data_IF_338571376413
#
_entry.id   IF_338571376413
#
_cell.length_a   1.000
_cell.length_b   1.000
_cell.length_c   1.000
_cell.angle_alpha   90.00
_cell.angle_beta   90.00
_cell.angle_gamma   90.00
#
_symmetry.space_group_name_H-M   'P 1'
#
loop_
_entity.id
_entity.type
_entity.pdbx_description
1 polymer ?
#
# COMPACT_ATOMS: atom_id res chain seq x y z
N UNK A 1 -40.37 -2.29 -22.54
CA UNK A 1 -40.45 -1.54 -21.96
C UNK A 1 -39.39 -1.17 -21.31
N UNK A 2 -37.83 -1.68 -21.18
CA UNK A 2 -36.87 -1.63 -20.66
C UNK A 2 -36.39 -0.72 -19.78
N UNK A 3 -36.26 -0.44 -18.32
CA UNK A 3 -35.90 1.07 -17.73
C UNK A 3 -34.71 0.83 -17.97
N UNK A 4 -34.25 1.72 -19.05
CA UNK A 4 -32.79 1.76 -18.69
C UNK A 4 -32.68 3.11 -17.19
N UNK A 5 -32.22 2.05 -16.48
CA UNK A 5 -31.49 2.86 -15.05
C UNK A 5 -31.00 4.18 -15.58
N UNK A 6 -31.45 5.12 -15.16
CA UNK A 6 -30.37 6.78 -15.02
C UNK A 6 -29.05 6.62 -14.41
N UNK A 7 -27.81 6.63 -15.40
CA UNK A 7 -26.64 6.08 -14.74
C UNK A 7 -26.35 7.61 -13.86
N UNK A 8 -26.56 7.76 -12.49
CA UNK A 8 -25.93 9.09 -12.15
C UNK A 8 -24.71 9.68 -12.97
N UNK A 9 -24.18 11.10 -12.66
CA UNK A 9 -23.23 11.73 -12.93
C UNK A 9 -21.61 11.14 -13.35
N UNK A 10 -21.58 10.39 -11.84
CA UNK A 10 -20.36 8.85 -12.07
C UNK A 10 -20.39 7.83 -12.37
N UNK A 11 -21.69 7.22 -12.91
CA UNK A 11 -21.50 6.20 -13.67
C UNK A 11 -21.41 5.26 -12.57
N UNK A 12 -21.95 3.79 -13.10
CA UNK A 12 -22.39 2.36 -11.85
C UNK A 12 -20.91 1.78 -11.66
N UNK A 13 -20.63 1.29 -10.66
CA UNK A 13 -19.79 0.59 -10.53
C UNK A 13 -19.27 -0.56 -11.16
N UNK A 14 -18.54 -1.11 -11.55
CA UNK A 14 -17.65 -2.34 -12.10
C UNK A 14 -17.07 -3.23 -11.53
N UNK A 15 -17.64 -3.96 -10.44
CA UNK A 15 -17.47 -4.50 -9.28
C UNK A 15 -16.49 -5.93 -9.98
N UNK A 16 -16.90 -6.30 -11.16
CA UNK A 16 -16.28 -7.78 -11.42
C UNK A 16 -14.54 -7.23 -11.42
N UNK A 17 -14.35 -5.57 -12.41
CA UNK A 17 -13.06 -5.40 -12.34
C UNK A 17 -12.28 -4.75 -11.04
N UNK A 18 -13.24 -4.21 -9.99
CA UNK A 18 -12.80 -3.90 -8.94
C UNK A 18 -12.20 -4.68 -8.23
N UNK A 19 -12.86 -6.11 -8.45
CA UNK A 19 -12.57 -7.33 -7.32
C UNK A 19 -11.30 -8.19 -8.28
N UNK A 20 -11.19 -8.24 -9.31
CA UNK A 20 -10.15 -9.08 -10.80
C UNK A 20 -8.96 -7.62 -10.26
N UNK A 21 -8.87 -6.54 -10.12
CA UNK A 21 -7.61 -5.53 -9.65
C UNK A 21 -7.19 -5.71 -8.45
N UNK A 22 -8.25 -5.67 -7.00
CA UNK A 22 -7.17 -6.51 -6.09
C UNK A 22 -7.19 -7.86 -5.70
N UNK A 23 -7.38 -8.71 -6.66
CA UNK A 23 -7.27 -10.20 -6.52
C UNK A 23 -5.82 -9.95 -7.09
N UNK A 24 -5.51 -9.08 -8.40
CA UNK A 24 -4.12 -9.16 -8.94
C UNK A 24 -2.98 -8.70 -8.03
N UNK A 25 -3.90 -7.31 -7.47
CA UNK A 25 -2.68 -6.52 -6.39
C UNK A 25 -2.37 -7.85 -5.42
N UNK A 26 -3.08 -8.50 -4.87
CA UNK A 26 -2.86 -9.32 -3.39
C UNK A 26 -1.69 -10.46 -4.55
N UNK A 27 -2.21 -10.77 -5.69
CA UNK A 27 -0.60 -11.86 -6.02
C UNK A 27 0.23 -11.14 -6.72
N UNK A 28 0.42 -9.45 -6.92
CA UNK A 28 1.67 -8.55 -7.15
C UNK A 28 2.66 -8.82 -5.35
N UNK A 29 1.68 -8.26 -4.43
CA UNK A 29 2.44 -8.16 -3.20
C UNK A 29 2.84 -9.14 -2.42
N UNK A 30 1.64 -10.23 -3.04
CA UNK A 30 2.62 -11.76 -2.61
C UNK A 30 4.18 -11.88 -2.83
N UNK A 31 4.26 -11.89 -4.43
CA UNK A 31 5.11 -11.65 -4.86
C UNK A 31 6.20 -11.24 -4.42
N UNK A 32 6.23 -9.88 -4.15
CA UNK A 32 7.22 -8.68 -3.34
C UNK A 32 7.86 -9.13 -2.21
N UNK A 33 6.69 -10.12 -1.02
CA UNK A 33 6.89 -10.25 0.28
C UNK A 33 7.44 -11.73 0.25
N UNK A 34 7.80 -12.13 -0.90
CA UNK A 34 8.94 -13.69 -1.34
C UNK A 34 10.29 -13.55 -0.69
N UNK A 35 10.49 -11.95 -1.33
CA UNK A 35 12.00 -11.51 -1.31
C UNK A 35 12.20 -11.60 0.10
N UNK A 36 11.76 -10.61 0.98
CA UNK A 36 11.97 -10.90 2.76
C UNK A 36 11.37 -11.98 3.20
N UNK A 37 10.59 -12.88 2.95
CA UNK A 37 10.36 -14.17 3.43
C UNK A 37 11.12 -15.64 2.86
N UNK A 38 12.05 -15.35 2.21
CA UNK A 38 13.92 -15.83 1.59
C UNK A 38 14.77 -15.39 2.43
N UNK A 39 14.65 -14.54 3.19
CA UNK A 39 16.30 -14.42 4.10
C UNK A 39 16.35 -15.15 4.63
N UNK A 40 15.70 -16.27 5.93
CA UNK A 40 16.31 -17.26 6.68
C UNK A 40 16.55 -18.40 5.18
N UNK A 41 16.26 -18.75 4.28
CA UNK A 41 16.68 -19.61 4.05
C UNK A 41 18.29 -18.69 2.80
N UNK A 42 18.21 -17.54 2.34
CA UNK A 42 19.19 -17.36 1.86
C UNK A 42 20.70 -16.74 3.18
N UNK A 43 20.07 -16.62 4.01
CA UNK A 43 21.20 -16.89 4.95
C UNK A 43 21.89 -18.22 5.25
N UNK A 44 20.94 -19.16 5.41
CA UNK A 44 21.75 -20.63 5.50
C UNK A 44 22.20 -21.31 4.38
N UNK A 45 21.67 -21.16 3.26
CA UNK A 45 22.13 -21.61 1.82
C UNK A 45 22.96 -21.20 1.29
N UNK A 46 22.95 -20.06 1.03
CA UNK A 46 24.05 -18.91 0.43
C UNK A 46 25.10 -18.19 1.72
N UNK A 47 25.11 -18.11 2.72
CA UNK A 47 26.03 -17.58 4.04
C UNK A 47 25.76 -15.92 3.73
N UNK A 48 24.85 -15.91 3.58
CA UNK A 48 24.71 -14.19 3.13
C UNK A 48 24.29 -13.64 4.81
N UNK A 49 25.24 -12.56 4.42
CA UNK A 49 24.99 -11.21 5.89
C UNK A 49 23.47 -10.34 5.75
N UNK A 50 23.35 -9.75 7.34
CA UNK A 50 22.45 -9.02 7.29
C UNK A 50 22.15 -8.09 6.53
N UNK A 51 23.71 -7.62 6.74
CA UNK A 51 23.43 -6.31 5.73
C UNK A 51 23.16 -6.82 4.31
N UNK A 52 23.85 -7.72 3.63
CA UNK A 52 23.49 -7.79 1.97
C UNK A 52 22.25 -8.47 2.05
N UNK A 53 21.18 -9.31 3.27
CA UNK A 53 19.79 -8.93 2.93
C UNK A 53 19.48 -7.76 2.97
N UNK A 54 19.61 -6.81 3.63
CA UNK A 54 18.89 -5.45 4.26
C UNK A 54 19.51 -4.63 2.73
N UNK A 55 20.37 -4.83 2.02
CA UNK A 55 20.75 -4.45 0.55
C UNK A 55 19.78 -4.60 -0.57
N UNK A 56 19.32 -6.28 -0.72
CA UNK A 56 18.37 -7.12 -1.33
C UNK A 56 16.76 -6.09 -0.85
N UNK A 57 16.71 -5.86 -0.07
CA UNK A 57 14.92 -5.43 0.55
C UNK A 57 15.50 -3.83 0.05
N UNK A 58 16.65 -3.44 0.14
CA UNK A 58 16.85 -2.01 -0.04
C UNK A 58 16.50 -1.74 -1.73
N UNK A 59 16.86 -2.56 -2.47
CA UNK A 59 17.13 -2.39 -4.20
C UNK A 59 15.78 -2.74 -4.73
N UNK A 60 14.63 -3.51 -3.97
CA UNK A 60 13.82 -4.03 -4.67
C UNK A 60 12.88 -2.67 -4.19
N UNK A 61 12.84 -2.16 -3.08
CA UNK A 61 11.68 -1.00 -2.36
C UNK A 61 12.24 0.14 -2.98
N UNK A 62 13.70 0.52 -3.50
CA UNK A 62 14.34 2.03 -3.65
C UNK A 62 13.46 1.78 -5.67
N UNK A 63 13.70 0.64 -6.27
CA UNK A 63 13.27 0.70 -7.78
C UNK A 63 11.74 1.01 -7.48
N UNK A 64 10.93 0.47 -6.94
CA UNK A 64 9.35 0.27 -6.75
C UNK A 64 9.35 2.34 -6.34
N UNK A 65 9.42 2.41 -5.27
CA UNK A 65 9.25 3.72 -4.89
C UNK A 65 9.89 4.88 -5.93
N UNK A 66 10.70 5.19 -6.06
CA UNK A 66 11.05 6.28 -6.62
C UNK A 66 10.44 6.32 -8.43
N UNK A 67 10.30 5.15 -9.12
CA UNK A 67 9.73 4.77 -10.15
C UNK A 67 8.25 4.90 -10.18
N UNK A 68 7.92 4.74 -8.92
CA UNK A 68 6.15 5.07 -9.47
C UNK A 68 5.28 6.41 -9.69
N UNK A 69 5.77 7.48 -8.88
CA UNK A 69 5.65 8.70 -9.45
C UNK A 69 6.11 9.06 -10.86
N UNK A 70 6.94 8.87 -11.17
CA UNK A 70 7.74 8.67 -12.86
C UNK A 70 6.57 8.01 -13.73
N UNK A 71 6.71 6.57 -13.26
CA UNK A 71 5.79 5.74 -13.95
C UNK A 71 3.79 6.55 -13.98
N UNK A 72 3.57 7.14 -12.63
CA UNK A 72 2.36 7.62 -13.28
C UNK A 72 2.11 8.97 -13.63
N UNK A 73 3.26 9.66 -13.87
CA UNK A 73 3.36 10.91 -14.68
C UNK A 73 3.39 10.24 -16.03
N UNK A 74 4.01 9.40 -16.28
CA UNK A 74 4.07 9.21 -17.71
C UNK A 74 2.49 8.04 -18.48
N UNK A 75 1.76 7.61 -17.52
CA UNK A 75 0.41 6.65 -17.37
C UNK A 75 -0.38 7.77 -17.75
N UNK A 76 -0.27 9.14 -16.52
CA UNK A 76 -1.51 9.67 -16.93
C UNK A 76 -1.05 10.52 -18.22
N UNK A 77 -0.06 11.04 -19.30
CA UNK A 77 0.10 11.62 -20.42
C UNK A 77 -0.55 10.48 -21.34
N UNK A 78 0.20 9.31 -21.76
CA UNK A 78 -0.07 8.19 -22.18
C UNK A 78 -0.69 6.76 -21.86
N UNK A 79 -1.85 7.38 -21.54
CA UNK A 79 -2.37 5.79 -20.29
C UNK A 79 -1.83 4.66 -21.78
N UNK A 80 -1.03 3.21 -21.38
CA UNK A 80 -1.05 2.24 -21.55
C UNK A 80 -2.10 1.20 -21.42
N UNK A 81 -3.38 0.90 -22.37
CA UNK A 81 -3.77 -0.18 -21.14
C UNK A 81 -3.20 -1.53 -20.91
N UNK A 82 -1.61 -2.02 -21.92
CA UNK A 82 -1.18 -3.44 -21.58
C UNK A 82 -0.24 -2.95 -20.93
N UNK A 83 0.29 -1.54 -19.78
CA UNK A 83 1.83 -1.39 -19.00
C UNK A 83 1.33 -2.55 -18.07
N UNK A 84 0.29 -2.88 -17.18
CA UNK A 84 -0.40 -3.87 -15.69
C UNK A 84 0.32 -5.01 -16.29
N UNK A 85 -0.08 -6.14 -17.29
CA UNK A 85 0.45 -7.04 -17.55
C UNK A 85 2.15 -7.35 -18.13
N UNK A 86 3.02 -5.72 -18.84
CA UNK A 86 4.04 -5.93 -18.97
C UNK A 86 4.45 -5.71 -17.43
N UNK A 87 3.99 -4.90 -16.19
CA UNK A 87 4.36 -4.98 -15.23
C UNK A 87 4.69 -6.19 -14.45
N UNK A 88 3.33 -7.13 -14.44
CA UNK A 88 3.69 -8.53 -14.06
C UNK A 88 4.38 -9.36 -14.76
N UNK A 89 4.58 -9.34 -15.93
CA UNK A 89 6.00 -9.65 -16.83
C UNK A 89 7.34 -9.46 -16.24
N UNK A 90 7.68 -8.28 -15.94
CA UNK A 90 8.86 -8.22 -14.66
C UNK A 90 8.82 -8.56 -13.43
N UNK A 91 7.72 -8.69 -12.67
CA UNK A 91 7.78 -9.85 -11.66
C UNK A 91 7.88 -10.88 -12.20
N UNK A 92 7.42 -11.69 -13.38
CA UNK A 92 7.62 -13.28 -13.14
C UNK A 92 8.91 -13.36 -13.78
N UNK A 93 9.66 -12.32 -14.27
CA UNK A 93 11.43 -12.70 -14.72
C UNK A 93 12.09 -12.64 -13.39
N UNK A 94 11.23 -11.23 -12.44
CA UNK A 94 12.41 -11.47 -11.01
C UNK A 94 11.99 -12.96 -10.39
N UNK A 95 11.18 -12.99 -10.07
CA UNK A 95 10.66 -13.98 -9.42
C UNK A 95 11.78 -15.57 -9.81
N UNK A 96 11.71 -15.54 -11.14
CA UNK A 96 12.40 -16.67 -11.64
C UNK A 96 13.82 -16.77 -11.41
N UNK A 97 13.98 -15.24 -11.90
CA UNK A 97 15.42 -14.83 -11.61
C UNK A 97 16.25 -14.88 -9.89
N UNK A 98 15.51 -14.60 -9.06
CA UNK A 98 15.53 -15.24 -7.84
C UNK A 98 15.97 -16.43 -7.52
N UNK A 99 14.89 -16.99 -8.16
CA UNK A 99 14.77 -18.84 -7.96
C UNK A 99 16.15 -19.67 -8.38
N UNK A 100 16.45 -19.03 -9.25
CA UNK A 100 17.59 -20.02 -10.16
C UNK A 100 18.58 -19.22 -10.01
N UNK A 101 18.87 -18.14 -9.27
CA UNK A 101 19.76 -16.92 -9.03
C UNK A 101 21.65 -17.69 -8.66
N UNK A 102 22.34 -18.07 -9.61
CA UNK A 102 23.34 -18.74 -8.68
C UNK A 102 24.80 -17.76 -7.81
N UNK A 103 24.71 -16.94 -7.86
CA UNK A 103 25.28 -16.03 -7.16
C UNK A 103 24.35 -14.65 -6.36
N UNK A 104 24.81 -13.80 -5.66
CA UNK A 104 24.25 -12.44 -4.51
C UNK A 104 23.88 -11.31 -6.10
N UNK A 105 25.05 -11.07 -6.84
CA UNK A 105 24.36 -9.85 -7.85
C UNK A 105 23.49 -10.22 -8.28
N UNK A 106 23.52 -11.96 -8.92
CA UNK A 106 22.12 -11.98 -9.59
C UNK A 106 20.61 -12.00 -8.88
N UNK A 107 20.87 -11.94 -7.78
CA UNK A 107 19.63 -12.25 -6.68
C UNK A 107 18.85 -10.28 -6.45
N UNK A 108 20.44 -9.47 -6.58
CA UNK A 108 19.86 -7.92 -6.64
C UNK A 108 19.30 -7.90 -7.60
N UNK A 109 19.71 -7.84 -9.00
CA UNK A 109 18.92 -7.64 -10.43
C UNK A 109 17.82 -8.35 -10.92
N UNK A 110 17.59 -9.61 -9.97
CA UNK A 110 16.23 -10.06 -10.39
C UNK A 110 15.07 -9.49 -9.42
N UNK A 111 15.63 -8.70 -8.15
CA UNK A 111 14.51 -7.87 -7.19
C UNK A 111 14.60 -6.48 -7.58
N UNK A 112 15.19 -6.44 -8.39
CA UNK A 112 15.15 -4.84 -9.43
C UNK A 112 14.19 -5.28 -10.16
N UNK A 113 13.96 -6.29 -11.20
CA UNK A 113 12.85 -6.39 -12.09
C UNK A 113 11.76 -6.52 -11.32
N UNK A 114 11.73 -7.03 -10.17
CA UNK A 114 10.45 -7.48 -9.38
C UNK A 114 10.01 -6.11 -8.97
N UNK A 115 10.90 -5.09 -8.62
CA UNK A 115 10.70 -3.56 -8.13
C UNK A 115 10.40 -2.78 -9.39
N UNK A 116 10.82 -3.07 -11.01
CA UNK A 116 10.10 -2.38 -11.76
C UNK A 116 8.92 -2.97 -12.47
N UNK A 117 8.10 -4.30 -11.74
CA UNK A 117 6.72 -4.53 -12.18
C UNK A 117 5.89 -3.96 -11.24
N UNK A 118 6.63 -4.00 -9.72
CA UNK A 118 5.87 -3.36 -8.74
C UNK A 118 5.64 -1.61 -8.79
N UNK A 119 6.56 -0.85 -9.57
CA UNK A 119 6.64 0.46 -9.86
C UNK A 119 5.33 0.42 -11.28
N UNK A 120 5.01 0.25 -11.83
CA UNK A 120 4.38 -0.27 -12.96
C UNK A 120 3.13 -0.36 -12.07
N UNK A 121 2.90 -1.33 -11.29
CA UNK A 121 1.78 -2.19 -11.26
C UNK A 121 0.49 -1.18 -10.05
N UNK A 122 1.68 -0.71 -9.07
CA UNK A 122 0.24 0.58 -8.25
C UNK A 122 0.01 1.57 -8.87
N UNK A 123 0.75 1.80 -9.81
CA UNK A 123 0.05 3.81 -10.15
C UNK A 123 -1.29 3.10 -11.55
N UNK A 124 -0.57 1.97 -11.52
CA UNK A 124 -1.53 1.86 -13.38
C UNK A 124 -2.73 1.12 -12.48
N UNK A 125 -3.05 0.19 -11.79
CA UNK A 125 -4.09 -0.69 -11.23
C UNK A 125 -4.62 -0.13 -9.73
N UNK A 126 -4.18 1.33 -9.35
CA UNK A 126 -5.12 2.44 -8.74
C UNK A 126 -6.07 3.15 -9.78
N UNK A 127 -5.13 3.22 -11.14
CA UNK A 127 -5.91 3.84 -12.04
C UNK A 127 -7.10 3.13 -12.70
N UNK A 128 -6.75 1.95 -12.65
CA UNK A 128 -7.99 0.86 -13.26
C UNK A 128 -9.11 0.96 -11.90
N UNK A 129 -8.47 0.62 -10.78
CA UNK A 129 -9.68 0.34 -9.49
C UNK A 129 -10.53 1.95 -9.12
N UNK A 130 -9.93 2.87 -9.54
CA UNK A 130 -10.33 4.66 -9.87
C UNK A 130 -11.68 4.56 -10.72
N UNK A 131 -11.24 4.30 -12.39
CA UNK A 131 -12.00 4.03 -13.47
C UNK A 131 -13.15 3.40 -13.12
N UNK A 132 -13.10 2.26 -12.56
CA UNK A 132 -13.80 0.62 -12.21
C UNK A 132 -14.93 1.38 -11.30
N UNK A 133 -14.52 2.44 -10.32
CA UNK A 133 -15.41 2.86 -9.01
C UNK A 133 -17.21 3.39 -9.13
N UNK A 134 -16.77 3.94 -10.68
CA UNK A 134 -18.29 4.82 -10.62
C UNK A 134 -18.30 5.84 -9.00
N UNK A 135 -19.31 5.56 -8.65
CA UNK A 135 -19.83 6.98 -7.27
C UNK A 135 -19.46 6.11 -5.86
N UNK A 136 -18.26 4.80 -6.39
CA UNK A 136 -17.58 4.15 -4.96
C UNK A 136 -16.52 4.16 -5.09
N UNK A 137 -15.81 5.67 -5.03
CA UNK A 137 -14.15 5.16 -5.07
C UNK A 137 -13.66 5.03 -4.17
N UNK A 138 -14.03 5.16 -2.90
CA UNK A 138 -13.61 4.65 -1.43
C UNK A 138 -13.45 3.01 -1.17
N UNK A 139 -14.81 2.45 -1.57
CA UNK A 139 -15.17 1.43 -1.50
C UNK A 139 -13.60 0.78 -2.73
N UNK A 140 -13.99 1.03 -3.90
CA UNK A 140 -13.10 0.03 -4.95
C UNK A 140 -11.51 0.66 -4.41
N UNK A 141 -10.85 1.76 -3.81
CA UNK A 141 -9.17 1.30 -3.46
C UNK A 141 -9.27 1.02 -2.27
N UNK A 142 -10.04 0.44 -1.56
CA UNK A 142 -10.23 -0.03 -0.45
C UNK A 142 -10.05 -1.46 -0.51
N UNK A 143 -10.85 -2.13 -1.63
CA UNK A 143 -10.80 -3.61 -2.27
C UNK A 143 -9.16 -3.22 -3.02
N UNK A 144 -8.88 -2.65 -3.66
CA UNK A 144 -7.55 -3.06 -4.14
C UNK A 144 -6.81 -2.89 -3.23
N UNK A 145 -6.72 -1.73 -2.41
CA UNK A 145 -5.76 -2.19 -0.88
C UNK A 145 -5.39 -3.42 -0.17
N UNK A 146 -6.67 -3.78 0.29
CA UNK A 146 -6.55 -4.68 0.96
C UNK A 146 -6.23 -5.89 -0.07
N UNK A 147 -6.48 -5.77 -0.93
CA UNK A 147 -5.70 -7.04 -1.47
C UNK A 147 -4.42 -7.24 -1.81
N UNK A 148 -3.16 -5.90 -1.71
CA UNK A 148 -1.90 -5.91 -1.52
C UNK A 148 -1.56 -6.00 -0.28
N UNK A 149 -2.24 -5.55 1.00
CA UNK A 149 -2.11 -5.52 2.32
C UNK A 149 -2.11 -7.16 2.83
N UNK A 150 -2.96 -8.25 2.20
CA UNK A 150 -3.28 -9.20 2.55
C UNK A 150 -2.09 -10.00 1.81
N UNK A 151 -1.98 -10.22 0.52
CA UNK A 151 -0.73 -10.31 0.07
C UNK A 151 0.79 -10.05 0.74
N UNK A 152 0.71 -9.08 1.44
CA UNK A 152 2.22 -8.96 2.34
C UNK A 152 1.88 -10.24 3.42
N UNK A 153 0.68 -9.54 4.20
CA UNK A 153 0.80 -10.87 5.31
C UNK A 153 0.95 -12.00 4.79
N UNK A 154 0.73 -12.42 3.86
CA UNK A 154 1.34 -14.35 3.62
C UNK A 154 2.70 -14.31 3.70
N UNK A 155 3.40 -13.30 4.00
CA UNK A 155 4.99 -13.49 4.09
C UNK A 155 5.32 -14.73 5.19
N UNK A 156 4.92 -14.46 6.32
CA UNK A 156 5.45 -15.82 7.51
C UNK A 156 4.83 -17.20 6.72
N UNK A 157 3.49 -16.83 6.15
CA UNK A 157 3.45 -18.33 5.73
C UNK A 157 3.99 -19.03 4.56
N UNK A 158 4.89 -18.21 3.60
CA UNK A 158 5.22 -18.17 2.53
C UNK A 158 6.41 -19.07 3.46
N UNK A 159 7.52 -18.38 3.74
CA UNK A 159 8.53 -18.98 4.43
C UNK A 159 8.23 -20.25 5.23
N UNK A 160 7.42 -20.77 6.17
CA UNK A 160 7.50 -21.10 6.59
C UNK A 160 6.96 -22.70 6.04
N UNK A 161 5.96 -22.91 5.18
CA UNK A 161 5.27 -23.90 4.06
C UNK A 161 5.78 -23.87 2.88
N UNK A 162 6.56 -22.75 2.38
CA UNK A 162 7.25 -23.44 0.87
C UNK A 162 8.48 -23.13 0.94
N UNK A 163 9.42 -21.99 1.57
CA UNK A 163 10.77 -21.49 1.10
C UNK A 163 11.44 -21.93 2.27
N UNK A 164 10.95 -22.53 3.30
CA UNK A 164 11.99 -22.89 4.38
C UNK A 164 11.98 -24.79 3.99
N UNK A 165 10.87 -25.86 3.48
CA UNK A 165 11.45 -26.95 2.89
C UNK A 165 11.95 -27.07 1.68
N UNK A 166 11.64 -26.05 0.98
CA UNK A 166 12.26 -26.39 -0.71
C UNK A 166 13.23 -25.30 -1.04
N UNK A 167 13.86 -24.38 -0.13
CA UNK A 167 15.10 -23.78 -0.65
C UNK A 167 14.34 -22.33 -1.49
N UNK A 168 15.77 -22.07 -1.73
CA UNK A 168 15.85 -20.66 -2.88
C UNK A 168 14.69 -21.01 -3.83
N UNK A 169 14.97 -22.54 -4.48
CA UNK A 169 14.03 -22.78 -5.82
C UNK A 169 13.12 -22.82 -5.52
N UNK A 170 12.52 -22.99 -3.94
CA UNK A 170 10.88 -23.06 -4.05
C UNK A 170 10.05 -21.32 -4.46
N UNK A 171 10.68 -20.40 -4.49
CA UNK A 171 11.09 -19.32 -5.35
C UNK A 171 10.05 -19.35 -6.67
N UNK A 172 10.46 -20.48 -7.23
CA UNK A 172 9.97 -20.79 -9.17
C UNK A 172 8.22 -20.97 -8.48
N UNK A 173 7.89 -21.11 -7.83
CA UNK A 173 6.31 -21.75 -7.56
C UNK A 173 5.63 -20.30 -7.59
N UNK A 174 6.13 -19.08 -7.50
CA UNK A 174 5.78 -17.78 -7.33
C UNK A 174 5.76 -17.25 -8.86
N UNK A 175 6.08 -18.17 -9.95
CA UNK A 175 5.85 -18.09 -11.42
C UNK A 175 4.30 -18.12 -11.66
N UNK A 176 3.72 -19.17 -11.22
CA UNK A 176 2.82 -19.49 -11.53
C UNK A 176 2.03 -18.57 -10.82
N UNK A 177 1.88 -17.92 -10.01
CA UNK A 177 1.14 -16.41 -9.02
C UNK A 177 1.28 -15.74 -10.17
N UNK A 178 2.66 -15.23 -10.67
CA UNK A 178 3.03 -14.24 -11.62
C UNK A 178 2.40 -14.64 -12.89
N UNK A 179 2.30 -15.37 -13.67
CA UNK A 179 1.52 -16.54 -14.45
C UNK A 179 0.02 -15.97 -14.63
N UNK A 180 0.04 -16.31 -14.11
CA UNK A 180 -2.26 -16.14 -13.28
C UNK A 180 -2.54 -14.80 -13.47
N UNK A 181 -1.53 -13.51 -12.55
CA UNK A 181 -1.26 -12.18 -12.62
C UNK A 181 -1.66 -11.83 -13.85
N UNK A 182 -0.86 -12.02 -14.90
CA UNK A 182 -0.82 -11.88 -16.16
C UNK A 182 -1.87 -11.86 -17.17
N UNK A 183 -3.00 -13.14 -16.93
CA UNK A 183 -3.69 -13.77 -17.08
C UNK A 183 -4.71 -13.12 -16.71
N UNK A 184 -5.15 -12.53 -15.52
CA UNK A 184 -6.26 -11.71 -15.43
C UNK A 184 -5.87 -10.43 -15.93
N UNK A 185 -4.89 -9.67 -15.98
CA UNK A 185 -4.29 -8.64 -16.38
C UNK A 185 -4.85 -8.54 -17.90
N UNK A 186 -4.45 -9.27 -18.43
CA UNK A 186 -4.69 -9.19 -19.99
C UNK A 186 -6.54 -9.03 -20.58
N UNK A 187 -6.66 -9.85 -19.31
CA UNK A 187 -8.59 -8.91 -19.32
C UNK A 187 -8.95 -7.70 -18.97
N UNK A 188 -8.50 -7.44 -18.15
CA UNK A 188 -8.62 -6.11 -17.17
C UNK A 188 -8.12 -5.16 -18.45
N UNK A 189 -6.69 -5.14 -18.80
CA UNK A 189 -6.00 -4.26 -19.59
C UNK A 189 -7.24 -4.21 -21.39
N UNK A 190 -8.03 -5.23 -21.85
CA UNK A 190 -9.39 -5.42 -23.11
C UNK A 190 -10.56 -4.70 -22.73
N UNK A 191 -10.48 -4.80 -21.50
CA UNK A 191 -11.49 -3.46 -20.46
C UNK A 191 -11.33 -2.01 -20.60
N UNK A 192 -10.06 -1.95 -20.08
CA UNK A 192 -9.42 -0.46 -19.87
C UNK A 192 -9.28 -0.21 -21.44
N UNK A 193 -8.73 -0.65 -21.98
CA UNK A 193 -8.59 -0.23 -23.70
C UNK A 193 -9.75 0.56 -24.49
N UNK A 194 -10.62 -0.43 -23.83
CA UNK A 194 -12.68 -0.11 -24.81
C UNK A 194 -12.94 1.24 -23.68
N UNK A 195 -12.60 0.96 -22.32
CA UNK A 195 -12.78 2.67 -21.37
C UNK A 195 -12.63 3.73 -22.26
N UNK A 196 -10.97 3.57 -22.51
CA UNK A 196 -10.39 4.98 -23.11
C UNK A 196 -10.64 5.08 -24.49
N UNK A 197 -11.32 4.25 -25.32
CA UNK A 197 -11.50 4.16 -27.00
C UNK A 197 -13.50 5.15 -26.67
N UNK A 198 -13.95 4.59 -25.50
CA UNK A 198 -15.37 5.17 -25.47
C UNK A 198 -15.05 6.43 -24.60
N UNK A 199 -14.09 6.82 -23.94
CA UNK A 199 -13.71 8.04 -23.19
C UNK A 199 -13.58 9.31 -24.65
N UNK A 200 -12.46 8.56 -25.15
CA UNK A 200 -11.95 9.57 -26.56
C UNK A 200 -13.42 10.06 -27.54
N UNK A 201 -14.20 9.17 -27.82
CA UNK A 201 -15.69 9.20 -28.32
C UNK A 201 -16.40 10.44 -27.80
N UNK A 202 -16.59 10.46 -26.80
CA UNK A 202 -17.41 10.78 -26.21
C UNK A 202 -16.56 12.22 -25.61
N UNK A 203 -16.40 13.37 -26.49
CA UNK A 203 -15.68 14.29 -26.98
C UNK A 203 -16.13 15.71 -25.78
N UNK A 204 -17.17 15.11 -24.71
CA UNK A 204 -17.90 15.93 -23.86
C UNK A 204 -16.77 15.83 -22.49
N UNK A 205 -15.75 16.35 -22.70
CA UNK A 205 -14.81 16.84 -20.88
C UNK A 205 -15.86 15.91 -19.72
N UNK A 206 -15.93 15.26 -19.58
CA UNK A 206 -16.07 14.35 -18.02
C UNK A 206 -15.75 15.44 -16.80
N UNK A 207 -15.97 16.53 -16.67
CA UNK A 207 -15.46 17.18 -15.70
C UNK A 207 -15.30 16.40 -14.03
N UNK A 208 -14.59 15.47 -14.24
CA UNK A 208 -14.09 14.77 -13.13
C UNK A 208 -14.58 16.04 -11.67
N UNK A 209 -15.51 15.91 -11.64
CA UNK A 209 -16.23 16.59 -10.20
C UNK A 209 -15.60 16.16 -8.77
N UNK A 210 -14.25 16.92 -8.24
CA UNK A 210 -13.67 17.21 -7.50
C UNK A 210 -15.07 16.97 -6.17
N UNK A 211 -14.47 16.43 -5.28
CA UNK A 211 -15.66 16.03 -3.95
C UNK A 211 -15.31 17.30 -3.68
N UNK A 212 -13.56 17.98 -3.50
CA UNK A 212 -12.89 18.92 -2.88
C UNK A 212 -13.45 20.03 -3.69
N UNK A 213 -13.90 21.19 -3.31
CA UNK A 213 -14.22 22.18 -3.95
C UNK A 213 -13.30 22.90 -4.96
N UNK A 214 -13.69 23.57 -5.57
CA UNK A 214 -12.46 24.60 -6.59
C UNK A 214 -11.55 25.28 -5.67
N UNK A 215 -10.39 24.48 -5.73
CA UNK A 215 -8.78 25.07 -4.32
C UNK A 215 -8.21 25.96 -5.22
N UNK A 216 -7.62 27.20 -4.97
CA UNK A 216 -6.21 27.73 -5.54
C UNK A 216 -5.67 26.48 -6.02
N UNK A 217 -4.28 26.66 -6.52
CA UNK A 217 -3.25 26.33 -6.97
C UNK A 217 -2.40 25.95 -5.01
N UNK A 218 -2.22 27.06 -4.51
CA UNK A 218 -1.69 27.44 -3.53
C UNK A 218 -2.16 26.15 -2.31
N UNK A 219 -3.45 25.89 -2.38
CA UNK A 219 -4.17 25.63 -1.81
C UNK A 219 -3.72 23.62 -1.94
N UNK A 220 -4.18 23.57 -3.01
CA UNK A 220 -3.88 22.13 -3.56
C UNK A 220 -2.38 21.43 -3.61
N UNK A 221 -1.33 22.36 -3.34
CA UNK A 221 0.16 22.47 -2.84
C UNK A 221 0.09 21.66 -1.53
N UNK A 222 -0.72 23.16 -1.09
CA UNK A 222 -0.35 23.19 0.41
C UNK A 222 -1.37 21.65 1.48
N UNK A 223 -2.30 21.60 0.33
CA UNK A 223 -2.95 20.04 1.14
C UNK A 223 -1.68 18.91 0.71
N UNK A 224 -1.77 18.64 -0.47
CA UNK A 224 -0.68 18.25 -0.49
C UNK A 224 0.13 17.25 0.20
N UNK A 225 1.55 18.55 0.73
CA UNK A 225 1.84 18.53 1.64
C UNK A 225 1.76 18.02 3.01
N UNK A 226 0.64 18.52 3.41
CA UNK A 226 0.08 18.30 4.74
C UNK A 226 -0.19 16.63 4.76
N UNK A 227 -0.68 15.88 3.18
CA UNK A 227 -0.98 14.56 3.28
C UNK A 227 0.02 13.70 2.92
N UNK A 228 1.55 14.26 2.34
CA UNK A 228 2.96 13.75 2.95
C UNK A 228 3.14 13.35 4.09
N UNK A 229 3.28 15.04 5.03
CA UNK A 229 3.49 14.25 6.21
C UNK A 229 2.51 13.51 6.95
N UNK A 230 1.24 13.67 6.90
CA UNK A 230 0.75 12.52 7.63
C UNK A 230 0.83 10.79 6.93
N UNK A 231 1.16 10.71 5.94
CA UNK A 231 1.71 9.63 5.24
C UNK A 231 3.08 9.09 5.98
N UNK A 232 4.09 10.22 6.00
CA UNK A 232 5.54 10.11 6.93
C UNK A 232 5.53 9.69 8.16
N UNK A 233 4.58 10.37 9.06
CA UNK A 233 4.43 10.08 10.47
C UNK A 233 3.33 8.27 10.36
N UNK A 234 2.41 8.20 9.46
CA UNK A 234 1.91 6.98 9.51
C UNK A 234 2.66 5.95 8.95
N UNK A 235 3.48 6.16 8.14
CA UNK A 235 4.63 5.07 7.72
C UNK A 235 5.68 4.54 8.40
N UNK A 236 6.17 5.49 9.02
CA UNK A 236 7.10 5.30 9.90
C UNK A 236 7.11 4.67 11.24
N UNK A 237 5.49 5.33 11.63
CA UNK A 237 5.12 4.29 12.78
C UNK A 237 4.65 2.73 12.68
N UNK A 238 4.09 2.67 11.06
CA UNK A 238 3.51 0.87 11.05
C UNK A 238 5.37 0.30 10.97
N UNK A 239 6.26 0.94 10.07
CA UNK A 239 8.06 -0.06 10.05
C UNK A 239 8.26 0.21 12.04
N UNK A 240 8.03 0.47 12.64
CA UNK A 240 8.28 0.46 14.11
C UNK A 240 7.44 -0.45 14.02
N UNK A 241 6.27 -0.45 14.14
CA UNK A 241 5.63 -1.92 15.05
C UNK A 241 5.80 -3.45 13.87
N UNK A 242 5.93 -3.04 12.35
CA UNK A 242 6.28 -4.28 11.82
C UNK A 242 7.66 -5.01 11.91
N UNK A 243 8.58 -3.96 12.12
CA UNK A 243 9.85 -4.73 11.88
C UNK A 243 10.72 -4.48 13.50
N UNK A 244 10.44 -3.86 14.32
CA UNK A 244 11.19 -3.10 15.29
C UNK A 244 10.69 -3.98 16.87
N UNK A 245 8.73 -3.40 17.05
CA UNK A 245 8.40 -4.29 18.22
C UNK A 245 8.58 -5.21 18.66
N UNK A 246 9.55 -6.09 17.87
CA UNK A 246 9.15 -7.89 18.21
C UNK A 246 10.71 -7.39 19.06
N UNK A 247 11.58 -6.42 19.11
CA UNK A 247 12.50 -6.81 19.91
C UNK A 247 11.97 -6.22 21.18
N UNK A 248 11.04 -5.10 21.24
CA UNK A 248 10.65 -4.36 22.87
C UNK A 248 9.77 -5.49 23.42
N UNK A 249 8.62 -6.60 22.80
CA UNK A 249 7.83 -7.31 23.18
C UNK A 249 8.86 -9.00 24.27
N UNK A 250 10.01 -9.04 23.14
CA UNK A 250 11.51 -10.06 23.92
C UNK A 250 12.01 -9.38 24.83
N UNK A 251 12.69 -8.11 24.61
CA UNK A 251 13.15 -7.48 25.67
C UNK A 251 12.28 -7.34 26.98
N UNK A 252 11.11 -6.45 26.83
CA UNK A 252 10.82 -6.55 28.18
C UNK A 252 9.75 -7.75 28.62
N UNK A 253 9.00 -8.52 27.44
CA UNK A 253 8.18 -10.36 28.18
C UNK A 253 8.43 -11.00 27.98
N UNK A 254 9.96 -11.11 27.65
CA UNK A 254 10.59 -12.38 27.51
C UNK A 254 9.80 -13.52 26.69
N UNK A 255 9.60 -12.93 25.47
CA UNK A 255 8.70 -13.76 24.33
C UNK A 255 9.51 -14.31 23.68
N UNK A 256 9.57 -15.45 23.33
CA UNK A 256 10.31 -16.27 21.90
C UNK A 256 9.72 -15.69 20.52
N UNK A 257 10.58 -15.61 19.77
CA UNK A 257 9.98 -15.36 18.22
C UNK A 257 9.16 -15.18 17.74
N UNK A 258 8.36 -16.47 17.65
CA UNK A 258 7.01 -16.75 17.87
C UNK A 258 6.45 -16.34 18.35
N UNK A 259 5.86 -16.08 19.40
CA UNK A 259 4.92 -14.79 20.45
C UNK A 259 5.01 -13.50 19.95
N UNK A 260 6.20 -13.10 19.80
CA UNK A 260 6.25 -11.89 18.94
C UNK A 260 5.31 -11.53 17.87
N UNK A 261 5.94 -12.56 16.84
CA UNK A 261 5.29 -12.40 15.93
C UNK A 261 3.76 -12.57 15.45
N UNK A 262 2.84 -13.41 16.65
CA UNK A 262 1.91 -13.49 16.82
C UNK A 262 1.52 -11.99 16.69
N UNK A 263 1.62 -11.05 17.72
CA UNK A 263 1.20 -10.18 17.98
C UNK A 263 1.31 -8.39 16.89
N UNK A 264 2.28 -9.02 16.09
CA UNK A 264 2.95 -8.08 15.18
C UNK A 264 1.35 -8.90 14.11
N UNK A 265 1.44 -9.97 13.89
CA UNK A 265 0.06 -10.55 12.75
C UNK A 265 -0.97 -10.03 13.39
N UNK A 266 -1.56 -9.59 14.71
CA UNK A 266 -2.85 -9.36 15.43
C UNK A 266 -2.22 -7.46 14.59
N UNK A 267 -1.86 -6.87 14.56
CA UNK A 267 -1.72 -5.62 13.79
C UNK A 267 -1.95 -5.41 12.97
N UNK A 268 -1.61 -6.57 11.82
CA UNK A 268 -1.67 -6.36 10.74
C UNK A 268 -3.12 -6.98 10.05
N UNK A 269 -3.29 -7.53 10.51
CA UNK A 269 -4.86 -8.64 10.30
C UNK A 269 -5.66 -7.14 10.23
N UNK A 270 -5.53 -6.92 12.00
CA UNK A 270 -6.39 -5.99 11.76
C UNK A 270 -6.48 -4.53 11.18
N UNK A 271 -5.38 -4.26 10.59
CA UNK A 271 -5.10 -2.94 9.97
C UNK A 271 -5.41 -3.58 8.85
N UNK A 272 -5.68 -4.61 8.01
CA UNK A 272 -6.20 -4.74 6.68
C UNK A 272 -8.10 -5.15 7.00
N UNK A 273 -8.28 -5.22 7.73
CA UNK A 273 -9.60 -4.37 8.07
C UNK A 273 -9.88 -3.40 8.16
N UNK A 274 -9.39 -2.59 8.69
CA UNK A 274 -8.99 -1.02 8.72
C UNK A 274 -9.24 -0.58 7.75
N UNK A 275 -8.12 -0.66 6.23
CA UNK A 275 -8.08 -0.63 5.49
C UNK A 275 -9.59 -0.92 4.37
N UNK A 276 -9.90 -1.61 4.69
CA UNK A 276 -11.04 -1.77 4.08
C UNK A 276 -12.77 -1.66 4.24
N UNK A 277 -12.50 -0.98 5.90
CA UNK A 277 -13.60 -0.21 6.17
C UNK A 277 -13.04 1.43 5.78
N UNK A 278 -11.84 1.74 6.13
CA UNK A 278 -11.77 3.07 5.77
C UNK A 278 -12.52 3.49 4.20
N UNK A 279 -12.33 3.46 3.28
CA UNK A 279 -13.39 3.85 2.00
C UNK A 279 -14.54 3.56 2.15
N UNK A 280 -15.47 2.87 2.42
CA UNK A 280 -16.65 2.88 2.63
C UNK A 280 -16.93 3.97 3.83
N UNK A 281 -16.24 4.11 4.36
CA UNK A 281 -16.08 4.83 5.90
C UNK A 281 -16.05 6.77 5.47
N UNK A 282 -15.17 6.70 4.28
CA UNK A 282 -14.80 8.06 4.10
C UNK A 282 -15.61 8.39 3.02
N UNK A 283 -16.23 7.41 2.27
CA UNK A 283 -17.12 8.06 1.47
C UNK A 283 -18.61 8.73 2.00
N UNK A 284 -18.78 7.83 3.05
CA UNK A 284 -19.84 8.33 4.08
C UNK A 284 -19.78 9.55 4.91
N UNK A 285 -18.22 9.47 5.39
CA UNK A 285 -18.21 10.52 7.18
C UNK A 285 -17.46 11.66 5.84
N UNK A 286 -16.85 11.55 4.56
CA UNK A 286 -15.90 12.47 4.42
C UNK A 286 -14.43 11.88 4.78
N UNK A 287 -13.57 12.40 3.48
CA UNK A 287 -12.42 11.67 3.61
C UNK A 287 -11.32 12.35 4.39
N UNK A 288 -11.31 13.75 4.17
CA UNK A 288 -10.82 14.82 5.44
C UNK A 288 -11.17 13.84 7.06
N UNK A 289 -12.10 13.80 7.06
CA UNK A 289 -12.74 13.43 9.04
C UNK A 289 -11.56 11.83 8.83
N UNK A 290 -11.57 10.96 7.98
CA UNK A 290 -11.39 9.77 8.15
C UNK A 290 -9.90 9.87 8.59
N UNK A 291 -9.20 10.22 7.51
CA UNK A 291 -8.02 10.82 7.62
C UNK A 291 -7.04 11.11 9.03
N UNK A 292 -7.98 12.01 9.50
CA UNK A 292 -7.76 13.09 11.30
C UNK A 292 -8.27 11.72 11.94
N UNK A 293 -9.59 11.43 12.13
CA UNK A 293 -9.68 9.98 12.66
C UNK A 293 -8.93 8.86 12.85
N UNK A 294 -8.05 8.54 11.80
CA UNK A 294 -7.49 6.95 11.98
C UNK A 294 -5.49 7.56 12.53
N UNK A 295 -5.43 8.70 12.75
CA UNK A 295 -4.53 9.14 13.38
C UNK A 295 -4.47 9.65 14.94
N UNK A 296 -5.86 10.68 14.98
CA UNK A 296 -6.35 11.26 16.12
C UNK A 296 -6.18 9.95 17.25
N UNK A 297 -7.38 9.46 17.10
CA UNK A 297 -8.14 8.06 18.00
C UNK A 297 -6.87 7.30 18.17
N UNK A 298 -5.76 6.26 17.59
CA UNK A 298 -4.94 5.58 18.21
C UNK A 298 -3.68 6.29 18.90
N UNK A 299 -3.78 7.92 18.79
CA UNK A 299 -2.46 8.79 19.83
C UNK A 299 -2.53 8.39 21.08
N UNK A 300 -3.57 8.32 21.93
CA UNK A 300 -3.34 7.91 23.42
C UNK A 300 -3.01 6.37 23.68
N UNK A 301 -3.46 5.37 22.69
CA UNK A 301 -3.25 4.34 22.76
C UNK A 301 -1.73 3.57 21.85
N UNK A 302 -1.00 4.80 21.29
CA UNK A 302 0.25 4.47 21.12
C UNK A 302 1.52 4.85 22.20
N UNK A 303 0.94 6.21 22.47
CA UNK A 303 1.25 6.82 24.13
C UNK A 303 1.34 5.98 25.06
N UNK A 304 0.43 5.01 25.33
CA UNK A 304 0.44 3.93 26.46
C UNK A 304 1.05 2.42 26.05
N UNK A 305 0.99 2.32 24.48
CA UNK A 305 1.79 1.35 24.37
C UNK A 305 3.20 0.33 25.05
N UNK A 306 4.20 1.27 24.87
CA UNK A 306 5.19 0.94 25.68
C UNK A 306 5.32 0.78 27.19
N UNK A 307 3.75 0.88 28.13
CA UNK A 307 4.29 0.96 29.60
C UNK A 307 3.25 -0.40 30.18
N UNK A 308 2.57 -0.32 29.18
CA UNK A 308 0.96 -1.79 29.69
C UNK A 308 1.29 -3.10 29.59
N UNK A 309 0.76 -3.84 30.49
CA UNK A 309 0.83 -5.26 30.57
C UNK A 309 0.78 -5.96 28.94
N UNK A 310 1.74 -7.24 29.04
CA UNK A 310 1.36 -8.26 27.65
C UNK A 310 0.03 -8.25 26.93
N UNK A 311 -1.00 -8.72 27.85
CA UNK A 311 -2.55 -8.85 27.74
C UNK A 311 -2.81 -7.65 27.23
N UNK A 312 -2.76 -6.28 27.42
CA UNK A 312 -3.28 -4.86 27.23
C UNK A 312 -2.25 -4.66 25.73
N UNK A 313 -1.29 -5.29 25.51
CA UNK A 313 -0.66 -5.01 24.44
C UNK A 313 -1.51 -5.64 22.99
N UNK A 314 -2.03 -7.11 23.22
CA UNK A 314 -2.54 -7.42 22.06
C UNK A 314 -4.01 -6.51 22.09
N UNK A 315 -4.60 -6.25 23.03
CA UNK A 315 -5.51 -5.43 22.79
C UNK A 315 -5.39 -3.98 22.39
N UNK A 316 -4.48 -3.28 22.79
CA UNK A 316 -4.14 -2.15 21.71
C UNK A 316 -3.45 -2.32 20.34
N UNK A 317 -2.76 -2.95 20.37
CA UNK A 317 -2.27 -3.57 18.63
C UNK A 317 -3.85 -3.87 17.95
N UNK A 318 -4.35 -4.29 18.02
CA UNK A 318 -5.69 -4.74 17.18
C UNK A 318 -6.55 -3.31 16.97
N UNK A 319 -6.32 -2.22 18.20
CA UNK A 319 -7.29 -1.10 17.82
C UNK A 319 -6.20 -0.05 17.00
N UNK A 320 -5.14 -0.08 17.60
CA UNK A 320 -3.83 0.75 16.79
C UNK A 320 -4.07 0.52 15.50
N UNK A 321 -3.75 -1.13 14.75
CA UNK A 321 -3.59 -1.47 13.95
C UNK A 321 -4.72 -0.99 12.74
N UNK A 322 -6.30 -1.23 13.50
CA UNK A 322 -7.22 -0.89 12.55
C UNK A 322 -8.08 0.69 12.37
N UNK A 323 -7.24 1.18 13.55
CA UNK A 323 -7.42 2.93 13.09
C UNK A 323 -6.46 3.34 12.20
N UNK A 324 -5.22 2.95 12.18
CA UNK A 324 -3.86 3.94 11.50
C UNK A 324 -4.19 3.30 10.23
N UNK A 325 -4.93 2.09 9.63
CA UNK A 325 -4.69 1.91 8.66
C UNK A 325 -6.00 1.95 7.61
N UNK A 326 -6.79 3.13 8.90
CA UNK A 326 -8.47 3.14 7.85
C UNK A 326 -8.17 4.26 7.07
N UNK A 327 -6.84 5.09 7.10
CA UNK A 327 -6.77 6.33 5.91
C UNK A 327 -5.77 5.71 4.75
N UNK A 328 -5.32 4.49 5.03
CA UNK A 328 -4.56 4.00 3.78
C UNK A 328 -5.23 3.73 2.82
N UNK A 329 -6.04 3.72 2.45
CA UNK A 329 -6.53 3.83 1.01
C UNK A 329 -7.63 5.00 0.79
N UNK A 330 -7.86 5.98 1.72
CA UNK A 330 -8.86 7.02 1.67
C UNK A 330 -7.61 8.29 1.55
N UNK A 331 -6.17 7.91 2.03
CA UNK A 331 -5.14 9.11 1.51
C UNK A 331 -4.91 9.13 -0.51
N UNK A 332 -4.72 8.05 -0.95
CA UNK A 332 -4.86 7.99 -2.30
C UNK A 332 -5.59 8.64 -3.09
N UNK A 333 -7.18 7.90 -2.69
CA UNK A 333 -8.56 8.63 -3.25
C UNK A 333 -8.10 10.19 -3.17
N UNK A 334 -7.87 10.61 -1.91
CA UNK A 334 -8.14 12.25 -1.45
C UNK A 334 -6.99 13.00 -2.69
N UNK A 335 -5.85 12.68 -2.67
CA UNK A 335 -4.66 12.76 -3.65
C UNK A 335 -5.32 12.88 -4.80
N UNK A 336 -6.21 11.61 -5.60
CA UNK A 336 -6.22 11.82 -6.41
C UNK A 336 -7.57 12.92 -6.60
N UNK A 337 -8.42 13.16 -6.04
CA UNK A 337 -10.02 14.01 -6.25
C UNK A 337 -8.56 15.63 -6.01
N UNK A 338 -7.63 15.84 -5.35
CA UNK A 338 -7.52 17.10 -5.59
C UNK A 338 -6.71 17.31 -6.77
N UNK A 339 -6.31 16.41 -7.27
CA UNK A 339 -5.17 16.21 -8.38
C UNK A 339 -5.91 15.45 -9.78
N UNK A 340 -7.19 15.94 -10.34
CA UNK A 340 -8.01 14.46 -10.66
C UNK A 340 -7.84 14.52 -12.27
N UNK A 341 -6.91 15.41 -12.92
CA UNK A 341 -6.15 15.41 -14.18
C UNK A 341 -4.65 14.34 -14.05
N UNK A 342 -4.49 14.17 -12.69
CA UNK A 342 -3.10 12.97 -12.48
C UNK A 342 -3.49 12.23 -11.73
N UNK A 343 -4.16 11.01 -12.06
CA UNK A 343 -4.74 9.90 -11.02
C UNK A 343 -3.82 9.09 -10.77
N UNK A 344 -2.81 8.44 -11.80
CA UNK A 344 -1.83 7.66 -11.70
C UNK A 344 -0.23 8.32 -10.99
N UNK A 345 -0.31 9.64 -11.54
CA UNK A 345 0.65 10.27 -10.08
C UNK A 345 0.54 10.34 -9.31
N UNK A 346 -0.40 11.00 -8.59
CA UNK A 346 -0.90 11.15 -7.51
C UNK A 346 -0.80 9.48 -6.43
N UNK A 347 -1.75 8.49 -6.92
CA UNK A 347 -1.46 7.29 -6.36
C UNK A 347 0.48 6.59 -6.38
N UNK A 348 0.57 6.58 -7.30
CA UNK A 348 2.59 6.45 -7.13
C UNK A 348 2.77 7.24 -6.53
N UNK A 349 2.80 8.40 -6.44
CA UNK A 349 3.18 9.34 -5.04
C UNK A 349 2.83 9.32 -3.57
N UNK A 350 1.45 8.31 -3.58
CA UNK A 350 0.79 8.40 -2.02
C UNK A 350 1.52 6.89 -1.69
N UNK A 351 1.61 6.20 -2.87
CA UNK A 351 1.97 4.72 -2.39
C UNK A 351 3.49 4.82 -2.54
N UNK A 352 4.21 5.08 -3.19
CA UNK A 352 5.45 5.30 -3.52
C UNK A 352 6.17 5.71 -2.17
N UNK A 353 5.80 7.29 -2.17
CA UNK A 353 6.06 7.39 -1.01
C UNK A 353 6.12 7.21 0.90
N UNK A 354 5.06 6.41 0.72
CA UNK A 354 4.87 5.78 2.16
C UNK A 354 5.77 4.46 2.00
N UNK A 355 5.78 3.61 0.79
CA UNK A 355 6.95 2.71 1.06
C UNK A 355 8.63 3.04 0.80
N UNK A 356 9.12 4.08 0.34
CA UNK A 356 10.12 4.93 0.54
C UNK A 356 10.15 5.78 2.08
N UNK A 357 9.25 5.98 2.31
CA UNK A 357 9.33 6.73 4.06
C UNK A 357 9.51 5.50 4.75
N UNK A 358 8.81 4.66 4.57
CA UNK A 358 8.83 2.73 5.81
C UNK A 358 10.28 2.49 5.91
N UNK A 359 10.69 3.03 4.18
CA UNK A 359 12.49 2.69 4.62
C UNK A 359 13.52 3.05 4.92
N UNK A 360 13.24 4.39 4.82
CA UNK A 360 14.15 5.53 5.30
C UNK A 360 14.06 5.30 6.91
N UNK A 361 12.63 5.18 7.21
CA UNK A 361 12.15 5.07 8.72
C UNK A 361 12.99 3.80 9.76
N UNK A 362 12.75 2.75 8.68
CA UNK A 362 13.46 1.65 9.25
C UNK A 362 15.14 1.75 9.21
N UNK A 363 15.74 2.51 8.88
CA UNK A 363 17.05 2.98 9.11
C UNK A 363 17.37 4.28 10.11
N UNK A 364 16.18 4.92 10.29
CA UNK A 364 16.30 5.80 11.68
C UNK A 364 15.87 5.20 12.86
N UNK A 365 15.04 4.55 13.16
CA UNK A 365 14.55 3.32 14.04
C UNK A 365 15.80 2.70 14.54
N UNK A 366 16.35 2.34 13.82
CA UNK A 366 17.75 0.99 14.14
C UNK A 366 19.21 2.03 14.58
N UNK A 367 18.78 2.77 14.34
CA UNK A 367 19.87 3.98 14.17
C UNK A 367 19.80 4.46 16.11
N UNK A 368 18.46 4.87 16.06
CA UNK A 368 17.69 5.47 17.36
C UNK A 368 17.94 4.14 18.66
N UNK A 369 17.88 2.71 18.11
CA UNK A 369 17.88 1.80 18.81
C UNK A 369 19.32 1.46 19.27
N UNK A 370 20.15 1.62 18.36
CA UNK A 370 21.84 1.24 18.51
C UNK A 370 22.32 2.40 19.54
N UNK A 371 21.54 3.87 19.57
CA UNK A 371 22.48 4.75 20.44
C UNK A 371 21.42 4.99 21.54
N UNK A 372 20.74 4.75 21.70
CA UNK A 372 19.43 4.93 22.87
C UNK A 372 19.22 3.83 23.60
N UNK A 373 19.04 2.71 22.88
CA UNK A 373 18.21 2.03 23.19
C UNK A 373 16.89 1.22 22.97
N UNK A 374 16.09 0.21 23.18
CA UNK A 374 14.98 -0.50 22.54
C UNK A 374 14.03 0.35 23.25
N UNK A 375 13.92 0.83 24.30
CA UNK A 375 12.68 1.32 25.06
C UNK A 375 12.86 2.25 25.24
N UNK A 376 13.93 3.51 25.10
CA UNK A 376 13.67 4.94 25.00
C UNK A 376 12.89 5.06 22.98
N UNK A 377 13.53 4.37 22.74
CA UNK A 377 12.88 4.40 21.14
C UNK A 377 11.60 4.29 20.54
N UNK A 378 11.11 3.08 21.50
CA UNK A 378 9.64 2.71 21.39
C UNK A 378 8.90 3.80 21.60
N UNK A 379 9.60 4.67 23.31
CA UNK A 379 8.34 5.99 23.11
C UNK A 379 8.96 7.17 22.64
N UNK A 380 9.81 7.52 22.05
CA UNK A 380 9.85 8.31 21.14
C UNK A 380 8.83 8.01 19.61
N UNK A 381 8.78 6.88 19.12
CA UNK A 381 8.14 6.38 18.21
C UNK A 381 7.10 6.52 18.08
N UNK A 382 6.41 6.49 19.38
CA UNK A 382 5.21 6.74 19.86
C UNK A 382 4.51 7.76 19.87
N UNK A 383 4.88 9.16 19.83
CA UNK A 383 5.00 10.22 19.41
C UNK A 383 4.65 10.46 18.23
N UNK A 384 4.69 9.76 16.81
CA UNK A 384 4.43 9.76 15.42
C UNK A 384 2.95 9.95 15.19
N UNK A 385 2.12 9.55 15.90
CA UNK A 385 1.01 10.04 15.40
C UNK A 385 0.44 11.29 15.61
N UNK A 386 1.09 12.37 16.87
CA UNK A 386 0.83 13.24 17.18
C UNK A 386 0.71 14.18 15.74
N UNK A 387 1.78 13.69 14.91
CA UNK A 387 2.08 14.76 13.59
C UNK A 387 0.71 14.68 13.36
N UNK A 388 0.04 13.85 12.66
CA UNK A 388 -0.90 13.36 11.70
C UNK A 388 -2.23 14.34 12.20
N UNK A 389 -2.17 15.16 13.18
CA UNK A 389 -2.93 16.20 13.82
C UNK A 389 -3.19 17.57 12.60
N UNK A 390 -1.97 17.54 12.31
CA UNK A 390 -1.65 18.29 10.91
C UNK A 390 -2.90 18.27 9.78
N UNK A 391 -3.71 16.82 9.60
CA UNK A 391 -4.93 16.59 8.96
C UNK A 391 -5.99 17.61 9.32
N UNK A 392 -5.83 18.20 10.34
CA UNK A 392 -6.96 19.28 10.83
C UNK A 392 -7.15 20.52 9.42
N UNK A 393 -6.09 20.82 9.43
CA UNK A 393 -5.74 22.08 8.54
C UNK A 393 -6.26 21.39 6.50
N UNK A 394 -6.18 20.10 6.28
CA UNK A 394 -6.63 19.67 5.04
C UNK A 394 -8.35 20.24 5.10
N UNK A 395 -8.22 20.57 3.69
CA UNK A 395 -9.63 21.21 2.86
C UNK A 395 -10.71 20.10 3.04
N UNK A 396 -12.06 20.29 3.67
CA UNK A 396 -13.18 19.88 3.73
C UNK A 396 -13.85 19.34 2.42
N UNK A 397 -14.02 17.71 2.22
CA UNK A 397 -14.97 17.16 1.83
C UNK A 397 -16.35 18.18 1.42
N UNK A 398 -16.46 18.97 -0.28
CA UNK A 398 -18.08 18.47 -0.66
C UNK A 398 -18.95 17.61 -0.21
N UNK A 399 -20.10 17.54 0.58
CA UNK A 399 -21.19 16.68 0.51
C UNK A 399 -21.29 17.09 -1.09
N UNK A 400 -21.13 15.38 -2.27
CA UNK A 400 -22.31 16.29 -3.50
C UNK A 400 -23.78 15.77 -3.42
N UNK A 401 -24.42 16.56 -2.93
CA UNK A 401 -25.70 16.31 -2.90
C UNK A 401 -25.81 16.35 -4.39
N UNK A 402 -27.41 15.91 -4.78
CA UNK A 402 -27.83 15.43 -5.78
C UNK A 402 -27.90 16.82 -6.85
N UNK A 403 -28.52 18.13 -5.83
CA UNK A 403 -28.72 19.01 -6.76
C UNK A 403 -27.47 20.38 -6.88
N UNK A 404 -26.39 20.10 -6.43
CA UNK A 404 -25.02 20.73 -7.16
C UNK A 404 -24.17 20.29 -8.37
N UNK A 405 -25.04 19.04 -9.18
CA UNK A 405 -24.79 19.11 -10.23
C UNK A 405 -25.90 18.72 -11.44
N UNK A 406 -26.25 19.74 -11.52
CA UNK A 406 -27.35 20.82 -12.85
C UNK A 406 -26.37 22.29 -13.29
#
# INVERSE_FOLDING_TARGET
MTKTKESGPLGNPVYPIMFAIGGVHLLNDTLQSVVPAMFPVLEKERGLTFTQLGFIFFALNMVASVLQPVVGYLSDRKPKPYALPVGMMFSFVGIGGIAFAPDYWMIIISVMFLGFGSAIFHPEGSRVSFMAAGSKRGLSQSIYQVGGNSGQALAPLISAFILVPLGQIGAALFMLVAALGIFILLKISAWYKKQLEQEKLNSRKKVILSSIGKLTKKQVVTALVLLLVIIFARSFYVTNITSFFIFHLMDKYNLIDKEGLLYIFLFLALGAVGTFFGGPLADKFGRKNIIVLSLAVPIPLCLLLPYVPLWAVALLLIFIGFFIMLSFSVTVVYAQELVPSKIGTMAGLTVGLAFGMGAIGSVVIGILMDQLGIYPTMIIVSFLPIIGLVGLALPRDRKITAETAL
#
